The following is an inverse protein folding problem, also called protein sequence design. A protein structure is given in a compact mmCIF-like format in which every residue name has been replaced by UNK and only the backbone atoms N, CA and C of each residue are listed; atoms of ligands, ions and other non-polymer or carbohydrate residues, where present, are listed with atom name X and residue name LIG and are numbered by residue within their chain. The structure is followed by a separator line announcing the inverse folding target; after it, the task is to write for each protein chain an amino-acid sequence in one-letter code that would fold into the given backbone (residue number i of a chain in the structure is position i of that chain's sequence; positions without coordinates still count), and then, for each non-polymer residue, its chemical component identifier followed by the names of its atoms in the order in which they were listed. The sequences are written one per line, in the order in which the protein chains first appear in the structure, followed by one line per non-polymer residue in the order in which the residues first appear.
data_IF_739606567473
#
_entry.id   IF_739606567473
#
_cell.length_a   1.000
_cell.length_b   1.000
_cell.length_c   1.000
_cell.angle_alpha   90.00
_cell.angle_beta   90.00
_cell.angle_gamma   90.00
#
_symmetry.space_group_name_H-M   'P 1'
#
loop_
_entity.id
_entity.type
_entity.pdbx_description
1 polymer ?
#
# COMPACT_ATOMS: atom_id res chain seq x y z
N UNK A 1 19.52 3.25 20.20
CA UNK A 1 19.52 3.02 19.17
C UNK A 1 20.75 3.32 17.87
N UNK A 2 21.43 2.23 17.54
CA UNK A 2 22.53 2.53 16.58
C UNK A 2 22.32 2.72 15.35
N UNK A 3 22.45 3.44 14.79
CA UNK A 3 22.04 3.75 12.82
C UNK A 3 23.77 3.20 12.43
N UNK A 4 24.13 2.63 10.92
CA UNK A 4 24.76 2.35 10.86
C UNK A 4 24.65 2.56 8.94
N UNK A 5 25.29 3.75 8.33
CA UNK A 5 25.22 4.14 7.34
C UNK A 5 26.33 3.92 6.59
N UNK A 6 26.82 3.95 5.09
CA UNK A 6 27.48 4.25 4.04
C UNK A 6 27.77 5.99 3.87
N UNK A 7 26.71 6.77 4.08
CA UNK A 7 26.53 7.78 3.82
C UNK A 7 27.16 8.87 4.83
N UNK A 8 28.28 9.38 4.84
CA UNK A 8 29.21 10.21 5.46
C UNK A 8 28.64 11.71 5.33
N UNK A 9 27.96 12.46 4.67
CA UNK A 9 27.81 13.68 3.87
C UNK A 9 26.37 14.20 3.97
N UNK A 10 25.61 13.31 5.38
CA UNK A 10 24.17 13.49 5.63
C UNK A 10 24.33 13.96 7.28
N UNK A 11 24.06 14.83 7.62
CA UNK A 11 23.73 14.70 9.21
C UNK A 11 23.11 13.65 9.92
N UNK A 12 23.41 13.14 10.63
CA UNK A 12 22.97 12.51 11.97
C UNK A 12 21.25 12.28 12.41
N UNK A 13 20.71 13.53 11.96
CA UNK A 13 19.49 13.98 12.09
C UNK A 13 18.39 13.43 10.61
N UNK A 14 19.17 13.87 9.42
CA UNK A 14 18.80 13.37 8.62
C UNK A 14 18.84 12.06 7.97
N UNK A 15 19.89 11.40 8.83
CA UNK A 15 19.89 9.89 8.47
C UNK A 15 19.18 9.12 9.37
N UNK A 16 18.81 9.58 10.84
CA UNK A 16 17.37 8.86 11.76
C UNK A 16 15.99 9.65 11.36
N UNK A 17 15.85 10.38 10.45
CA UNK A 17 15.19 10.68 9.39
C UNK A 17 14.58 9.92 8.20
N UNK A 18 15.10 9.62 7.05
CA UNK A 18 15.46 8.65 6.66
C UNK A 18 15.36 6.93 7.07
N UNK A 19 15.48 6.84 8.21
CA UNK A 19 15.52 5.45 8.87
C UNK A 19 14.03 5.42 9.61
N UNK A 20 12.99 6.65 9.77
CA UNK A 20 11.79 6.34 9.96
C UNK A 20 10.73 6.38 8.95
N UNK A 21 11.53 6.52 7.75
CA UNK A 21 10.55 6.16 6.26
C UNK A 21 10.96 5.22 6.03
N UNK A 22 11.81 4.60 6.33
CA UNK A 22 12.01 3.00 6.19
C UNK A 22 10.50 2.68 6.63
N UNK A 23 9.94 2.58 7.95
CA UNK A 23 8.87 2.06 8.66
C UNK A 23 7.85 2.77 8.07
N UNK A 24 7.73 3.36 7.17
CA UNK A 24 6.07 4.13 6.47
C UNK A 24 6.44 2.87 5.46
N UNK A 25 7.17 2.26 4.87
CA UNK A 25 6.98 0.96 3.84
C UNK A 25 6.36 -0.49 4.59
N UNK A 26 6.94 -0.69 5.87
CA UNK A 26 6.75 -1.81 6.72
C UNK A 26 4.83 -0.93 6.64
N UNK A 27 4.83 -0.24 7.28
CA UNK A 27 3.53 0.10 7.70
C UNK A 27 2.57 -0.06 6.30
N UNK A 28 2.97 0.68 5.08
CA UNK A 28 1.86 0.35 3.63
C UNK A 28 1.83 -1.12 3.51
N UNK A 29 3.01 -1.94 3.46
CA UNK A 29 2.50 -2.91 3.38
C UNK A 29 1.87 -4.01 4.79
N UNK A 30 1.73 -3.38 5.62
CA UNK A 30 1.19 -4.10 7.09
C UNK A 30 -0.65 -3.60 6.28
N UNK A 31 -0.61 -2.58 5.74
CA UNK A 31 -1.54 -1.86 5.48
C UNK A 31 -2.13 -2.62 4.64
N UNK A 32 -1.38 -2.74 3.17
CA UNK A 32 -2.35 -3.59 2.02
C UNK A 32 -2.45 -5.16 2.90
N UNK A 33 -1.78 -6.10 3.50
CA UNK A 33 -1.75 -7.56 3.86
C UNK A 33 -3.07 -7.04 4.68
N UNK A 34 -3.29 -6.23 5.57
CA UNK A 34 -4.23 -6.01 6.07
C UNK A 34 -5.76 -6.11 5.78
N UNK A 35 -5.88 -4.81 4.52
CA UNK A 35 -7.10 -4.58 3.79
C UNK A 35 -7.35 -5.19 2.71
N UNK A 36 -6.55 -5.92 1.81
CA UNK A 36 -6.34 -6.63 0.58
C UNK A 36 -6.47 -8.22 1.56
N UNK A 37 -7.86 -8.41 1.78
CA UNK A 37 -7.72 -9.81 1.97
C UNK A 37 -7.87 -10.84 0.46
N UNK A 38 -6.88 -11.08 0.56
CA UNK A 38 -6.66 -11.28 -1.59
C UNK A 38 -6.41 -12.98 -1.36
N UNK A 39 -8.03 -13.40 -1.53
CA UNK A 39 -7.97 -15.04 -0.63
C UNK A 39 -7.70 -15.98 -2.13
N UNK A 40 -7.40 -15.01 -3.37
CA UNK A 40 -6.68 -15.96 -4.42
C UNK A 40 -6.24 -14.88 -5.09
N UNK A 41 -4.83 -14.65 -5.90
CA UNK A 41 -4.36 -14.18 -6.84
C UNK A 41 -5.08 -14.69 -7.96
N UNK A 42 -5.57 -13.75 -9.01
CA UNK A 42 -5.92 -13.72 -10.11
C UNK A 42 -4.32 -14.50 -11.21
N UNK A 43 -3.40 -14.04 -10.90
CA UNK A 43 -1.76 -14.95 -11.62
C UNK A 43 -0.92 -14.15 -10.84
N UNK A 44 0.53 -14.42 -10.76
CA UNK A 44 1.57 -13.87 -10.63
C UNK A 44 2.24 -12.94 -11.38
N UNK A 45 1.93 -12.63 -13.06
CA UNK A 45 2.42 -11.62 -13.42
C UNK A 45 2.04 -10.09 -13.47
N UNK A 46 2.79 -9.15 -13.47
CA UNK A 46 2.28 -7.63 -13.62
C UNK A 46 1.46 -7.19 -13.98
N UNK A 47 0.71 -7.73 -14.74
CA UNK A 47 -0.37 -7.32 -15.09
C UNK A 47 -1.54 -8.09 -14.40
N UNK A 48 -1.00 -9.02 -14.00
CA UNK A 48 -2.36 -9.69 -13.25
C UNK A 48 -2.67 -9.02 -12.00
N UNK A 49 -1.45 -8.30 -11.02
CA UNK A 49 -1.62 -7.76 -10.31
C UNK A 49 -2.33 -6.58 -10.80
N UNK A 50 -2.07 -5.80 -11.13
CA UNK A 50 -2.70 -4.29 -11.90
C UNK A 50 -4.08 -4.76 -11.89
N UNK A 51 -4.62 -5.68 -13.27
CA UNK A 51 -6.20 -5.98 -13.31
C UNK A 51 -6.80 -6.20 -12.35
N UNK A 52 -6.12 -6.63 -10.89
CA UNK A 52 -6.69 -7.43 -9.63
C UNK A 52 -6.88 -6.47 -8.98
N UNK A 53 -5.98 -5.10 -8.71
CA UNK A 53 -6.19 -4.07 -8.30
C UNK A 53 -6.98 -2.76 -8.96
N UNK A 54 -7.21 -3.01 -10.41
CA UNK A 54 -7.99 -2.09 -10.83
C UNK A 54 -9.66 -2.75 -10.53
N UNK A 55 -10.05 -3.88 -10.50
CA UNK A 55 -11.19 -3.94 -10.55
C UNK A 55 -11.82 -4.27 -9.34
N UNK A 56 -10.86 -4.27 -8.06
CA UNK A 56 -11.33 -4.26 -6.88
C UNK A 56 -11.85 -2.47 -6.81
N UNK A 57 -11.14 -2.07 -7.23
CA UNK A 57 -11.05 -0.17 -6.61
C UNK A 57 -12.82 0.19 -7.76
N UNK A 58 -12.51 -0.42 -9.32
CA UNK A 58 -14.34 -0.49 -9.39
C UNK A 58 -15.29 -0.95 -8.51
N UNK A 59 -15.04 -1.73 -8.39
CA UNK A 59 -15.93 -2.55 -8.09
C UNK A 59 -16.99 -1.64 -6.50
N UNK A 60 -15.84 -0.93 -5.52
CA UNK A 60 -15.68 -0.39 -4.54
C UNK A 60 -16.30 1.28 -4.80
N UNK A 61 -15.71 1.62 -6.00
CA UNK A 61 -16.91 2.59 -6.76
C UNK A 61 -17.84 2.50 -7.00
N UNK A 62 -18.29 1.43 -8.06
CA UNK A 62 -20.12 1.11 -8.19
C UNK A 62 -20.95 0.49 -7.12
N UNK A 63 -20.89 0.02 -5.50
CA UNK A 63 -20.76 0.29 -4.29
C UNK A 63 -21.38 1.40 -4.00
N UNK A 64 -20.53 2.52 -3.79
CA UNK A 64 -20.75 4.07 -3.75
C UNK A 64 -21.92 4.68 -4.56
N UNK A 65 -22.11 4.39 -5.78
CA UNK A 65 -23.15 5.17 -6.50
C UNK A 65 -24.26 3.80 -6.63
N UNK A 66 -24.59 2.95 -6.19
CA UNK A 66 -25.25 1.79 -6.28
C UNK A 66 -26.38 2.13 -5.05
N UNK A 67 -26.14 3.41 -4.19
CA UNK A 67 -26.10 3.02 -2.70
C UNK A 67 -27.77 4.47 -2.59
N UNK A 68 -27.19 5.19 -3.70
CA UNK A 68 -28.09 6.29 -4.10
C UNK A 68 -29.32 5.74 -5.12
N UNK A 69 -29.58 4.35 -5.93
CA UNK A 69 -30.67 3.79 -6.31
C UNK A 69 -31.72 3.43 -5.77
N UNK A 70 -31.66 2.66 -4.50
CA UNK A 70 -32.49 1.90 -3.53
C UNK A 70 -33.49 2.61 -2.68
N UNK A 71 -34.23 4.17 -3.03
CA UNK A 71 -34.64 4.83 -2.30
C UNK A 71 -35.98 5.41 -2.99
N UNK A 72 -36.35 4.92 -4.14
CA UNK A 72 -37.99 5.14 -4.79
C UNK A 72 -38.55 3.63 -4.76
#
# INVERSE_FOLDING_TARGET
MTFVTNIFNLLIEEIAWLYKKRWEIELFFKWIKQNLKIKKNIGHSLNAVIITFLMLKLIEKESSASFGLNSI
#
